data_IF_640207721399
#
_entry.id   IF_640207721399
#
_cell.length_a   1.000
_cell.length_b   1.000
_cell.length_c   1.000
_cell.angle_alpha   90.00
_cell.angle_beta   90.00
_cell.angle_gamma   90.00
#
_symmetry.space_group_name_H-M   'P 1'
#
loop_
_entity.id
_entity.type
_entity.pdbx_description
1 polymer ?
#
# COMPACT_ATOMS: atom_id res chain seq x y z
N UNK A 1 -24.12 37.54 64.70
CA UNK A 1 -23.75 37.70 62.94
C UNK A 1 -22.63 37.52 62.73
N UNK A 2 -22.49 36.87 61.17
CA UNK A 2 -21.32 36.64 60.75
C UNK A 2 -20.53 35.42 60.79
N UNK A 3 -21.89 34.42 59.89
CA UNK A 3 -21.50 34.16 58.33
C UNK A 3 -20.41 32.72 58.35
N UNK A 4 -21.31 31.79 58.09
CA UNK A 4 -20.47 30.70 57.50
C UNK A 4 -19.85 31.20 56.03
N UNK A 5 -18.69 30.65 55.76
CA UNK A 5 -18.48 30.48 54.35
C UNK A 5 -17.68 28.99 54.35
N UNK A 6 -18.94 28.66 53.24
CA UNK A 6 -18.69 27.06 52.67
C UNK A 6 -17.89 27.34 51.88
N UNK A 7 -16.81 26.50 51.89
CA UNK A 7 -15.63 26.26 50.87
C UNK A 7 -16.21 25.36 49.94
N UNK A 8 -16.40 25.32 49.07
CA UNK A 8 -16.27 24.56 47.77
C UNK A 8 -15.61 24.14 47.13
N UNK A 9 -14.92 23.39 47.35
CA UNK A 9 -13.24 22.91 46.61
C UNK A 9 -13.49 22.16 45.82
N UNK A 10 -14.22 22.83 44.50
CA UNK A 10 -13.78 22.07 43.33
C UNK A 10 -12.31 21.49 42.84
N UNK A 11 -12.43 20.29 43.23
CA UNK A 11 -11.45 19.65 42.67
C UNK A 11 -11.03 19.14 41.23
N UNK A 12 -10.89 20.33 40.26
CA UNK A 12 -10.04 20.22 39.00
C UNK A 12 -8.88 19.68 38.98
N UNK A 13 -8.83 18.23 38.96
CA UNK A 13 -7.75 17.36 38.72
C UNK A 13 -8.03 16.50 37.38
N UNK A 14 -7.97 16.43 36.21
CA UNK A 14 -6.94 17.15 35.29
C UNK A 14 -6.59 16.43 33.79
N UNK A 15 -6.90 17.04 33.02
CA UNK A 15 -7.01 16.74 32.20
C UNK A 15 -5.45 16.97 31.46
N UNK A 16 -4.66 16.00 30.69
CA UNK A 16 -3.94 15.41 30.21
C UNK A 16 -2.83 14.29 30.00
N UNK A 17 -3.19 13.48 29.38
CA UNK A 17 -2.73 12.64 28.57
C UNK A 17 -2.98 11.46 27.71
N UNK A 18 -2.78 12.21 26.77
CA UNK A 18 -3.04 12.19 25.12
C UNK A 18 -2.27 11.30 24.82
N UNK A 19 -2.11 10.32 25.33
CA UNK A 19 -1.52 8.80 24.65
C UNK A 19 -2.52 8.20 23.25
N UNK A 20 -2.08 8.39 22.31
CA UNK A 20 -2.67 8.31 20.99
C UNK A 20 -2.19 6.63 21.13
N UNK A 21 -3.07 5.95 21.65
CA UNK A 21 -2.76 4.66 21.90
C UNK A 21 -3.83 4.19 20.65
N UNK A 22 -3.05 2.82 20.23
CA UNK A 22 -3.70 2.12 18.67
C UNK A 22 -5.16 1.75 19.64
N UNK A 23 -6.23 2.75 19.36
CA UNK A 23 -7.75 2.38 19.67
C UNK A 23 -8.32 0.82 19.43
N UNK A 24 -8.21 0.15 19.87
CA UNK A 24 -8.74 -0.75 19.82
C UNK A 24 -10.48 -0.60 19.54
N UNK A 25 -11.35 -1.52 18.53
CA UNK A 25 -12.31 -1.51 18.73
C UNK A 25 -13.54 -1.04 19.82
N UNK A 26 -14.49 -0.31 20.17
CA UNK A 26 -14.97 0.02 21.50
C UNK A 26 -15.28 -1.07 22.17
N UNK A 27 -15.44 -1.78 23.07
CA UNK A 27 -15.86 -3.17 23.83
C UNK A 27 -17.74 -2.73 23.52
N UNK A 28 -18.27 -4.28 23.14
CA UNK A 28 -19.33 -4.89 23.19
C UNK A 28 -20.80 -4.20 23.96
N UNK A 29 -20.33 -3.37 25.41
CA UNK A 29 -21.07 -3.09 26.41
C UNK A 29 -22.46 -3.40 26.59
N UNK A 30 -23.69 -3.05 26.68
CA UNK A 30 -24.45 -3.82 26.83
C UNK A 30 -25.23 -4.09 25.62
N UNK A 31 -25.08 -5.50 25.35
CA UNK A 31 -25.61 -6.07 24.01
C UNK A 31 -27.38 -5.77 23.52
N UNK A 32 -27.87 -6.15 22.22
CA UNK A 32 -28.92 -6.27 22.36
C UNK A 32 -30.24 -7.01 23.07
N UNK A 33 -29.74 -7.89 23.59
CA UNK A 33 -30.45 -9.16 23.97
C UNK A 33 -30.01 -9.13 25.38
N UNK A 34 -29.95 -7.64 25.98
CA UNK A 34 -30.25 -7.50 27.59
C UNK A 34 -31.55 -6.01 27.58
N UNK A 35 -32.08 -6.20 28.71
CA UNK A 35 -33.01 -5.82 28.85
C UNK A 35 -32.71 -3.88 29.05
N UNK A 36 -31.72 -3.78 29.38
CA UNK A 36 -30.67 -2.78 29.41
C UNK A 36 -30.26 -1.78 28.36
N UNK A 37 -30.57 -2.15 27.42
CA UNK A 37 -29.97 -2.04 25.86
C UNK A 37 -30.78 -0.64 25.65
N UNK A 38 -31.78 -0.60 25.88
CA UNK A 38 -32.45 0.89 25.55
C UNK A 38 -32.24 1.84 26.28
N UNK A 39 -31.46 1.65 27.29
CA UNK A 39 -31.24 2.80 28.29
C UNK A 39 -29.95 3.30 27.54
N UNK A 40 -28.60 2.45 27.05
CA UNK A 40 -27.33 2.71 26.35
C UNK A 40 -27.56 3.18 24.76
N UNK A 41 -28.78 3.12 24.29
CA UNK A 41 -29.27 3.69 22.94
C UNK A 41 -29.72 5.23 23.04
N UNK A 42 -30.05 4.99 24.51
CA UNK A 42 -30.56 6.67 25.02
C UNK A 42 -29.70 7.51 25.44
N UNK A 43 -28.45 7.06 25.82
CA UNK A 43 -27.47 7.76 26.44
C UNK A 43 -26.34 8.41 25.30
N UNK A 44 -26.40 7.32 24.51
CA UNK A 44 -25.56 7.29 23.52
C UNK A 44 -26.45 8.69 21.97
N UNK A 45 -27.77 9.08 21.86
CA UNK A 45 -28.60 9.88 21.28
C UNK A 45 -28.45 11.38 22.33
N UNK A 46 -28.56 11.03 23.38
CA UNK A 46 -28.09 12.02 24.61
C UNK A 46 -26.92 12.76 24.29
N UNK A 47 -25.76 11.79 23.83
CA UNK A 47 -24.46 12.36 24.21
C UNK A 47 -24.37 12.97 22.71
N UNK A 48 -24.63 12.35 21.23
CA UNK A 48 -25.07 12.62 20.40
C UNK A 48 -25.62 14.40 20.25
N UNK A 49 -26.33 14.43 20.70
CA UNK A 49 -27.71 16.00 21.31
C UNK A 49 -26.51 16.88 21.65
N UNK A 50 -25.84 16.79 23.15
CA UNK A 50 -24.73 17.23 23.30
C UNK A 50 -23.33 18.11 22.78
N UNK A 51 -23.36 17.07 21.71
CA UNK A 51 -21.90 17.27 21.21
C UNK A 51 -22.55 18.13 20.09
N UNK A 52 -21.96 19.42 20.00
CA UNK A 52 -22.59 20.63 19.30
C UNK A 52 -21.23 20.78 18.28
N UNK A 53 -19.93 20.27 18.52
CA UNK A 53 -18.79 19.98 17.43
C UNK A 53 -18.82 18.90 16.27
N UNK A 54 -18.74 19.47 14.79
CA UNK A 54 -19.15 18.58 14.23
C UNK A 54 -18.15 17.64 13.89
N UNK A 55 -16.64 17.89 14.24
CA UNK A 55 -15.98 17.13 14.12
C UNK A 55 -15.37 16.03 15.76
N UNK A 56 -15.60 16.51 16.30
CA UNK A 56 -16.27 15.51 17.51
C UNK A 56 -17.40 14.58 17.62
N UNK A 57 -18.37 15.43 17.01
CA UNK A 57 -19.65 14.49 16.49
C UNK A 57 -19.34 13.32 15.32
N UNK A 58 -18.55 13.60 14.48
CA UNK A 58 -18.20 13.02 13.49
C UNK A 58 -17.66 11.84 14.23
N UNK A 59 -16.53 11.95 15.03
CA UNK A 59 -16.21 11.06 15.66
C UNK A 59 -16.81 9.95 16.92
N UNK A 60 -17.95 10.88 17.55
CA UNK A 60 -18.54 9.81 18.16
C UNK A 60 -19.16 9.06 17.20
N UNK A 61 -19.93 9.94 16.14
CA UNK A 61 -20.56 8.67 15.31
C UNK A 61 -19.81 6.93 14.73
N UNK A 62 -18.66 7.36 14.43
CA UNK A 62 -17.48 6.27 14.11
C UNK A 62 -17.11 5.45 15.60
N UNK A 63 -17.15 5.75 16.84
CA UNK A 63 -17.53 5.08 17.98
C UNK A 63 -18.59 4.45 17.70
N UNK A 64 -19.77 4.79 17.73
CA UNK A 64 -21.12 4.01 17.75
C UNK A 64 -21.24 2.78 16.08
N UNK A 65 -20.44 3.21 15.36
CA UNK A 65 -20.34 2.33 14.17
C UNK A 65 -19.49 1.25 15.08
N UNK A 66 -18.71 1.24 15.80
CA UNK A 66 -17.39 0.56 16.08
C UNK A 66 -17.87 -0.73 16.86
N UNK A 67 -18.72 0.27 17.93
CA UNK A 67 -19.95 -0.63 18.78
C UNK A 67 -20.45 -1.23 18.23
N UNK A 68 -21.66 -0.96 17.53
CA UNK A 68 -22.43 -2.03 17.09
C UNK A 68 -21.52 -3.22 16.19
N UNK A 69 -20.31 -3.21 15.60
CA UNK A 69 -19.22 -4.26 15.26
C UNK A 69 -19.36 -5.24 16.70
N UNK A 70 -18.78 -4.51 17.78
CA UNK A 70 -18.47 -5.19 18.69
C UNK A 70 -19.80 -6.46 19.68
N UNK A 71 -20.75 -5.51 19.10
CA UNK A 71 -22.28 -6.06 20.18
C UNK A 71 -22.47 -7.36 19.01
N UNK A 72 -22.39 -7.14 17.32
CA UNK A 72 -22.64 -8.16 16.55
C UNK A 72 -21.63 -9.44 16.93
N UNK A 73 -20.08 -8.99 16.68
CA UNK A 73 -19.39 -10.04 17.19
C UNK A 73 -19.76 -10.93 18.43
N UNK A 74 -20.36 -10.25 19.69
CA UNK A 74 -20.63 -10.77 20.63
C UNK A 74 -21.95 -11.92 20.38
N UNK A 75 -22.83 -10.66 19.46
CA UNK A 75 -23.90 -12.13 19.20
C UNK A 75 -24.05 -13.11 18.55
N UNK A 76 -22.97 -13.19 17.23
CA UNK A 76 -21.98 -14.20 17.04
C UNK A 76 -21.68 -15.33 17.95
N UNK A 77 -21.09 -15.12 18.98
CA UNK A 77 -20.04 -15.66 19.27
C UNK A 77 -21.44 -15.85 21.02
N UNK A 78 -22.32 -15.74 21.12
CA UNK A 78 -23.41 -15.79 21.97
C UNK A 78 -24.80 -17.04 20.75
N UNK A 79 -24.34 -17.03 19.89
CA UNK A 79 -25.08 -17.93 18.95
C UNK A 79 -26.24 -17.07 18.48
N UNK A 80 -26.40 -16.17 18.44
CA UNK A 80 -27.48 -15.04 18.73
C UNK A 80 -27.76 -14.12 17.16
N UNK A 81 -27.58 -15.31 16.15
CA UNK A 81 -27.31 -14.24 14.54
C UNK A 81 -28.36 -13.16 14.53
N UNK A 82 -29.81 -13.20 15.07
CA UNK A 82 -30.93 -12.73 14.67
C UNK A 82 -30.49 -11.11 14.65
N UNK A 83 -29.60 -10.94 15.86
CA UNK A 83 -29.49 -9.62 15.86
C UNK A 83 -28.42 -8.72 15.09
N UNK A 84 -27.43 -9.67 14.21
CA UNK A 84 -26.86 -8.97 13.43
C UNK A 84 -27.04 -8.54 12.74
N UNK A 85 -28.39 -8.49 11.46
CA UNK A 85 -28.71 -7.59 10.68
C UNK A 85 -28.93 -6.31 10.46
N UNK A 86 -29.95 -5.99 12.19
CA UNK A 86 -29.87 -4.74 12.68
C UNK A 86 -28.80 -3.86 13.42
N UNK A 87 -27.76 -4.60 13.63
CA UNK A 87 -26.05 -3.91 13.92
C UNK A 87 -25.39 -3.50 12.84
N UNK A 88 -25.61 -4.33 11.68
CA UNK A 88 -25.13 -4.02 10.70
C UNK A 88 -25.66 -2.48 9.75
N UNK A 89 -26.88 -3.11 9.69
CA UNK A 89 -27.81 -1.58 9.23
C UNK A 89 -27.37 -0.50 10.14
N UNK A 90 -27.34 -0.21 11.26
CA UNK A 90 -26.92 0.40 12.62
C UNK A 90 -25.84 0.98 11.87
N UNK A 91 -24.71 -0.15 11.80
CA UNK A 91 -23.39 0.54 11.88
C UNK A 91 -23.25 1.31 10.44
N UNK A 92 -23.61 1.21 9.29
CA UNK A 92 -23.63 1.86 8.25
C UNK A 92 -24.41 3.07 8.41
N UNK A 93 -25.37 3.19 9.18
CA UNK A 93 -26.19 4.31 9.13
C UNK A 93 -24.78 5.40 10.14
N UNK A 94 -24.91 4.85 10.89
CA UNK A 94 -23.42 5.35 11.66
C UNK A 94 -22.26 5.93 11.43
N UNK A 95 -21.64 5.55 9.94
CA UNK A 95 -20.79 5.49 8.99
C UNK A 95 -21.42 6.96 8.24
N UNK A 96 -22.61 7.23 7.45
CA UNK A 96 -23.57 8.02 6.61
C UNK A 96 -23.55 9.08 7.43
N UNK A 97 -23.98 8.85 8.77
CA UNK A 97 -24.08 10.19 9.59
C UNK A 97 -23.00 10.98 9.79
N UNK A 98 -21.51 10.24 10.09
CA UNK A 98 -20.19 10.94 9.92
C UNK A 98 -20.12 11.59 8.94
N UNK A 99 -20.22 10.68 7.21
CA UNK A 99 -19.64 11.10 6.62
C UNK A 99 -20.44 12.51 6.45
N UNK A 100 -21.49 12.78 6.83
CA UNK A 100 -22.56 14.41 6.58
C UNK A 100 -22.09 15.78 7.31
N UNK A 101 -21.19 14.74 8.59
CA UNK A 101 -21.18 16.25 9.41
C UNK A 101 -19.39 16.46 9.19
N UNK A 102 -18.49 15.97 7.96
CA UNK A 102 -17.30 15.88 7.41
C UNK A 102 -17.80 16.70 6.52
N UNK A 103 -19.03 16.24 5.46
CA UNK A 103 -19.50 17.09 4.20
C UNK A 103 -19.81 18.67 4.80
N UNK A 104 -20.58 18.73 6.09
CA UNK A 104 -20.76 20.29 6.34
C UNK A 104 -19.80 20.82 6.93
N UNK A 105 -19.02 20.35 7.62
CA UNK A 105 -17.43 20.83 7.66
C UNK A 105 -16.91 21.61 6.15
N UNK A 106 -16.48 20.59 5.08
CA UNK A 106 -15.89 21.30 3.98
C UNK A 106 -16.83 22.50 3.44
N UNK A 107 -18.20 22.39 3.22
CA UNK A 107 -18.89 23.33 2.73
C UNK A 107 -18.88 25.11 3.68
N UNK A 108 -18.57 24.45 5.00
CA UNK A 108 -18.13 26.19 5.53
C UNK A 108 -16.38 26.44 4.90
N UNK A 109 -15.51 25.73 4.52
CA UNK A 109 -14.59 25.47 4.34
C UNK A 109 -13.52 25.57 5.14
N UNK A 110 -13.95 24.42 6.33
CA UNK A 110 -13.11 23.83 7.46
C UNK A 110 -11.87 22.95 6.82
N UNK A 111 -10.64 23.04 7.10
CA UNK A 111 -9.94 21.91 6.90
C UNK A 111 -10.67 20.89 8.09
N UNK A 112 -10.86 19.64 6.79
CA UNK A 112 -10.99 18.11 7.38
C UNK A 112 -9.79 17.15 7.38
N UNK A 113 -8.58 17.49 7.12
CA UNK A 113 -7.55 16.73 6.34
C UNK A 113 -7.34 15.70 7.61
N UNK A 114 -7.05 16.10 8.60
CA UNK A 114 -7.24 15.08 10.08
C UNK A 114 -8.23 14.34 10.71
N UNK A 115 -9.45 14.88 9.75
CA UNK A 115 -10.58 14.13 10.75
C UNK A 115 -10.95 13.11 9.14
N UNK A 116 -10.29 13.28 8.31
CA UNK A 116 -10.78 12.27 7.09
C UNK A 116 -9.49 11.33 7.50
N UNK A 117 -8.41 11.32 7.79
CA UNK A 117 -7.50 10.63 8.03
C UNK A 117 -7.87 9.18 9.31
N UNK A 118 -8.58 10.08 10.39
CA UNK A 118 -9.44 9.35 11.51
C UNK A 118 -10.45 8.34 10.68
N UNK A 119 -10.77 9.06 9.87
CA UNK A 119 -11.87 8.20 9.23
C UNK A 119 -11.61 6.94 8.62
N UNK A 120 -10.57 7.50 7.86
CA UNK A 120 -9.98 5.99 7.05
C UNK A 120 -9.12 5.14 7.90
N UNK A 121 -8.76 5.58 9.64
CA UNK A 121 -7.92 4.78 9.94
C UNK A 121 -9.00 3.91 10.37
N UNK A 122 -10.32 4.60 10.83
CA UNK A 122 -11.35 3.66 11.53
C UNK A 122 -12.36 2.58 11.45
N UNK A 123 -12.27 3.22 9.67
CA UNK A 123 -12.70 2.10 8.62
C UNK A 123 -12.31 0.85 8.41
N UNK A 124 -10.80 1.58 8.12
CA UNK A 124 -9.77 0.45 7.84
C UNK A 124 -9.92 -0.95 8.92
N UNK A 125 -10.08 -0.42 10.04
CA UNK A 125 -10.58 -1.23 11.46
C UNK A 125 -11.75 -1.80 11.36
N UNK A 126 -12.51 -1.21 10.75
CA UNK A 126 -13.97 -1.90 10.76
C UNK A 126 -13.71 -3.02 9.80
N UNK A 127 -13.42 -3.01 8.85
CA UNK A 127 -12.80 -4.06 7.47
C UNK A 127 -12.63 -4.68 8.14
N UNK A 128 -11.58 -5.29 8.83
CA UNK A 128 -10.64 -6.05 9.61
C UNK A 128 -11.35 -7.05 10.20
N UNK A 129 -12.25 -5.86 11.62
CA UNK A 129 -12.67 -6.89 12.62
C UNK A 129 -14.07 -7.69 11.73
N UNK A 130 -14.93 -6.62 10.90
CA UNK A 130 -15.78 -7.01 10.33
C UNK A 130 -15.63 -9.01 9.28
N UNK A 131 -14.36 -8.40 8.75
CA UNK A 131 -13.65 -10.11 7.77
C UNK A 131 -13.72 -11.20 9.12
N UNK A 132 -13.37 -11.01 10.06
CA UNK A 132 -12.77 -12.10 11.21
C UNK A 132 -14.35 -12.70 11.79
N UNK A 133 -15.30 -11.33 12.15
CA UNK A 133 -16.63 -11.83 12.31
C UNK A 133 -17.46 -12.71 11.12
N UNK A 134 -17.05 -12.21 10.57
CA UNK A 134 -17.44 -13.20 8.70
C UNK A 134 -17.31 -14.48 8.87
N UNK A 135 -15.87 -14.65 9.28
CA UNK A 135 -15.14 -16.13 9.12
C UNK A 135 -15.99 -16.92 10.04
N UNK A 136 -16.37 -16.43 11.49
CA UNK A 136 -16.86 -16.83 12.76
C UNK A 136 -18.27 -17.17 12.39
N UNK A 137 -19.23 -16.38 11.61
CA UNK A 137 -20.59 -15.85 11.87
C UNK A 137 -21.45 -17.45 10.81
N UNK A 138 -22.66 -17.53 11.29
CA UNK A 138 -23.66 -18.79 10.92
C UNK A 138 -23.72 -18.05 9.27
N UNK A 139 -23.99 -18.94 8.73
CA UNK A 139 -24.95 -18.50 6.64
C UNK A 139 -25.81 -17.47 7.25
N UNK A 140 -26.18 -17.70 8.09
CA UNK A 140 -27.96 -16.38 8.42
C UNK A 140 -27.27 -14.82 8.39
N UNK A 141 -26.58 -14.34 9.05
CA UNK A 141 -25.41 -13.48 9.47
C UNK A 141 -24.59 -12.78 8.77
N UNK A 142 -23.88 -13.94 7.59
CA UNK A 142 -22.62 -13.66 6.85
C UNK A 142 -23.26 -12.83 5.41
N UNK A 143 -24.72 -12.37 4.88
CA UNK A 143 -24.95 -11.24 3.91
C UNK A 143 -25.24 -9.71 4.67
N UNK A 144 -25.19 -9.83 5.83
CA UNK A 144 -25.09 -8.37 6.58
C UNK A 144 -23.93 -8.17 7.22
N UNK A 145 -22.94 -9.18 7.31
CA UNK A 145 -21.88 -8.81 7.42
C UNK A 145 -20.69 -8.07 6.18
N UNK A 146 -21.31 -8.95 4.91
CA UNK A 146 -20.19 -8.56 3.73
C UNK A 146 -21.38 -7.63 3.18
N UNK A 147 -22.18 -7.11 3.11
CA UNK A 147 -22.34 -5.60 3.08
C UNK A 147 -22.25 -4.58 4.07
N UNK A 148 -21.94 -5.19 5.20
CA UNK A 148 -21.17 -3.64 6.35
C UNK A 148 -19.74 -3.60 6.21
N UNK A 149 -19.00 -5.01 5.64
CA UNK A 149 -17.71 -4.55 4.75
C UNK A 149 -17.22 -3.78 3.69
N UNK A 150 -18.39 -3.80 2.77
CA UNK A 150 -18.89 -3.39 1.41
C UNK A 150 -18.82 -1.83 1.87
N UNK A 151 -19.63 -1.59 2.74
CA UNK A 151 -20.02 -0.11 3.23
C UNK A 151 -18.77 0.49 3.76
N UNK A 152 -17.93 -0.06 4.71
CA UNK A 152 -17.08 -0.20 5.24
C UNK A 152 -15.60 0.40 4.28
N UNK A 153 -15.46 -0.69 3.37
CA UNK A 153 -14.64 0.02 2.30
C UNK A 153 -15.03 1.36 1.81
N UNK A 154 -16.34 1.04 0.83
CA UNK A 154 -16.56 2.55 0.10
C UNK A 154 -15.96 3.82 0.88
N UNK A 155 -16.77 3.41 2.33
CA UNK A 155 -16.39 4.94 3.03
C UNK A 155 -14.64 5.44 3.66
N UNK A 156 -13.70 4.23 3.55
CA UNK A 156 -12.20 4.10 3.40
C UNK A 156 -12.09 4.62 2.44
N UNK A 157 -12.28 4.25 1.15
CA UNK A 157 -11.60 4.40 -0.16
C UNK A 157 -11.97 6.09 -0.42
N UNK A 158 -13.34 6.68 -0.30
CA UNK A 158 -14.23 8.27 -0.37
C UNK A 158 -13.47 8.09 1.10
N UNK A 159 -12.94 8.22 1.55
CA UNK A 159 -11.67 9.20 2.85
C UNK A 159 -10.64 9.38 2.42
N UNK A 160 -9.81 7.84 1.98
CA UNK A 160 -8.84 8.51 1.14
C UNK A 160 -8.76 9.10 0.20
N UNK A 161 -9.65 8.97 -0.60
CA UNK A 161 -9.96 10.19 -2.07
C UNK A 161 -9.71 11.73 -1.35
N UNK A 162 -10.49 12.04 -0.86
CA UNK A 162 -10.57 13.23 0.61
C UNK A 162 -9.19 13.50 0.86
N UNK A 163 -8.65 12.70 1.11
CA UNK A 163 -7.11 13.14 1.45
C UNK A 163 -6.07 13.11 0.47
N UNK A 164 -6.23 12.81 -0.52
CA UNK A 164 -5.34 13.06 -2.17
C UNK A 164 -4.61 14.43 -2.65
N UNK A 165 -5.74 15.55 -2.04
CA UNK A 165 -5.11 16.64 -1.94
C UNK A 165 -4.11 17.35 -1.45
N UNK A 166 -4.51 17.01 -0.19
CA UNK A 166 -3.66 17.15 0.59
C UNK A 166 -2.29 16.67 1.28
N UNK A 167 -2.50 15.26 1.27
CA UNK A 167 -1.51 14.23 1.53
C UNK A 167 -1.69 13.04 0.46
N UNK A 168 -1.22 13.27 0.05
CA UNK A 168 -1.16 12.51 -1.42
C UNK A 168 -0.16 11.15 -1.00
N UNK A 169 0.76 11.89 -0.42
CA UNK A 169 1.67 10.44 0.27
C UNK A 169 1.27 9.59 1.18
N UNK A 170 0.38 9.89 2.13
CA UNK A 170 -0.56 9.24 3.20
C UNK A 170 -1.66 8.72 2.43
N UNK A 171 -2.03 8.71 1.26
CA UNK A 171 -3.57 8.45 0.55
C UNK A 171 -2.99 6.91 -0.15
N UNK A 172 -1.73 7.54 -0.74
CA UNK A 172 -1.18 6.35 -1.28
C UNK A 172 -0.85 5.03 -0.17
N UNK A 173 0.08 5.65 0.97
CA UNK A 173 0.15 4.27 2.15
C UNK A 173 -1.51 3.43 2.42
N UNK A 174 -2.43 4.33 2.75
CA UNK A 174 -2.91 3.78 3.34
C UNK A 174 -4.11 2.56 1.80
N UNK A 175 -3.84 3.03 0.96
CA UNK A 175 -4.18 2.31 -0.27
C UNK A 175 -3.16 0.47 -0.55
N UNK A 176 -2.22 1.02 0.18
CA UNK A 176 -0.96 -0.02 -0.19
C UNK A 176 -1.78 -1.15 1.04
N UNK A 177 -1.44 -0.54 2.44
CA UNK A 177 -2.27 -1.34 3.31
C UNK A 177 -3.77 -1.99 3.36
N UNK A 178 -4.52 -1.46 2.58
CA UNK A 178 -5.34 -2.19 2.15
C UNK A 178 -5.12 -3.20 1.15
N UNK A 179 -4.34 -2.90 0.19
CA UNK A 179 -4.33 -4.01 -0.76
C UNK A 179 -3.60 -5.21 -0.19
N UNK A 180 -2.15 -4.53 0.34
CA UNK A 180 -1.85 -6.14 1.20
C UNK A 180 -2.94 -6.78 2.26
N UNK A 181 -3.65 -6.45 3.04
CA UNK A 181 -4.84 -6.67 4.06
C UNK A 181 -5.55 -7.70 2.71
N UNK A 182 -6.10 -7.50 1.59
CA UNK A 182 -6.48 -8.25 0.84
C UNK A 182 -6.14 -9.22 0.04
N UNK A 183 -4.61 -8.81 -0.15
CA UNK A 183 -4.09 -10.46 -0.71
C UNK A 183 -3.38 -11.33 0.62
N UNK A 184 -3.44 -10.69 1.80
CA UNK A 184 -3.19 -11.69 2.71
C UNK A 184 -4.38 -12.30 2.83
N UNK A 185 -5.81 -12.13 3.39
CA UNK A 185 -7.04 -12.70 3.39
C UNK A 185 -7.63 -13.53 2.05
N UNK A 186 -6.82 -13.62 0.68
CA UNK A 186 -6.91 -14.29 -0.64
C UNK A 186 -6.10 -15.39 -0.17
N UNK A 187 -4.65 -15.00 0.06
CA UNK A 187 -4.09 -16.18 0.29
C UNK A 187 -4.18 -16.90 1.75
N UNK A 188 -4.48 -16.65 2.72
CA UNK A 188 -5.37 -17.47 3.77
C UNK A 188 -6.49 -18.42 3.22
N UNK A 189 -7.54 -17.96 2.26
CA UNK A 189 -8.61 -18.50 1.80
C UNK A 189 -8.27 -19.65 1.14
N UNK A 190 -6.88 -19.18 0.01
CA UNK A 190 -6.54 -20.51 -0.60
C UNK A 190 -5.16 -21.54 0.52
N UNK A 191 -4.74 -21.12 1.39
CA UNK A 191 -4.14 -22.34 2.05
C UNK A 191 -5.59 -22.88 2.84
N UNK A 192 -6.71 -22.65 3.08
CA UNK A 192 -7.99 -23.06 3.66
C UNK A 192 -8.77 -24.00 2.44
N UNK A 193 -8.32 -23.56 0.60
CA UNK A 193 -8.53 -24.45 0.19
C UNK A 193 -10.36 -24.21 0.21
N UNK A 194 -10.35 -22.46 -0.08
CA UNK A 194 -12.12 -22.07 -0.54
C UNK A 194 -11.52 -20.50 -1.31
N UNK A 195 -11.07 -21.52 -2.37
CA UNK A 195 -10.50 -21.14 -3.64
C UNK A 195 -11.79 -20.23 -4.71
N UNK A 196 -12.95 -20.69 -4.62
CA UNK A 196 -14.15 -19.28 -5.04
C UNK A 196 -13.93 -17.92 -4.31
N UNK A 197 -13.73 -18.15 -2.95
CA UNK A 197 -13.59 -16.93 -2.40
C UNK A 197 -12.04 -16.23 -2.64
N UNK A 198 -11.42 -17.01 -2.90
CA UNK A 198 -9.97 -15.98 -2.94
C UNK A 198 -10.34 -15.11 -3.94
N UNK A 199 -10.89 -15.92 -5.57
CA UNK A 199 -11.09 -15.20 -6.65
C UNK A 199 -12.34 -13.81 -6.18
N UNK A 200 -12.87 -14.11 -5.73
CA UNK A 200 -13.36 -12.64 -5.10
C UNK A 200 -12.48 -11.63 -4.20
N UNK A 201 -12.22 -11.78 -3.63
CA UNK A 201 -10.75 -11.19 -3.01
C UNK A 201 -10.10 -10.75 -3.59
N UNK A 202 -9.45 -10.94 -4.18
CA UNK A 202 -8.59 -10.71 -5.26
C UNK A 202 -8.80 -9.27 -6.40
N UNK A 203 -9.94 -9.73 -6.54
CA UNK A 203 -11.05 -8.54 -7.35
C UNK A 203 -10.94 -6.79 -6.56
N UNK A 204 -11.41 -7.28 -5.36
CA UNK A 204 -10.96 -6.24 -4.28
C UNK A 204 -9.61 -5.35 -4.30
N UNK A 205 -8.34 -6.68 -4.03
CA UNK A 205 -7.38 -6.29 -4.26
C UNK A 205 -6.78 -5.51 -5.22
N UNK A 206 -7.23 -5.73 -6.85
CA UNK A 206 -6.40 -5.46 -7.80
C UNK A 206 -7.52 -3.83 -7.63
N UNK A 207 -8.77 -3.87 -7.88
CA UNK A 207 -9.47 -2.51 -7.77
C UNK A 207 -8.85 -2.01 -6.34
N UNK A 208 -8.32 -1.73 -5.31
CA UNK A 208 -7.38 -1.16 -4.58
C UNK A 208 -5.83 -0.98 -5.40
N UNK A 209 -5.44 -1.55 -5.84
CA UNK A 209 -4.45 -1.57 -5.93
C UNK A 209 -4.25 -0.46 -7.65
N UNK A 210 -5.01 -0.69 -8.47
CA UNK A 210 -5.28 0.28 -9.51
C UNK A 210 -5.50 1.59 -8.85
N UNK A 211 -6.17 1.78 -8.10
CA UNK A 211 -6.58 3.18 -7.11
C UNK A 211 -5.23 3.67 -6.83
N UNK A 212 -4.55 2.87 -6.01
CA UNK A 212 -2.70 3.34 -5.49
C UNK A 212 -2.25 3.91 -6.81
N UNK A 213 -2.05 3.27 -7.81
CA UNK A 213 -1.13 3.45 -9.22
C UNK A 213 -1.79 4.86 -9.40
N UNK A 214 -3.09 5.07 -10.06
CA UNK A 214 -3.50 6.24 -10.52
C UNK A 214 -3.08 7.26 -8.97
N UNK A 215 -3.16 6.80 -7.79
CA UNK A 215 -2.95 8.10 -6.82
C UNK A 215 -1.55 8.49 -6.93
N UNK A 216 -0.72 7.86 -7.31
CA UNK A 216 0.81 7.77 -7.29
C UNK A 216 1.06 8.68 -8.61
N UNK A 217 0.33 8.16 -9.76
CA UNK A 217 0.49 9.30 -10.97
C UNK A 217 0.13 10.43 -10.40
N UNK A 218 -1.12 10.68 -10.10
CA UNK A 218 -1.71 12.25 -9.60
C UNK A 218 -0.78 12.72 -8.61
N UNK A 219 0.20 12.11 -7.65
CA UNK A 219 0.88 12.81 -6.83
C UNK A 219 2.16 13.53 -7.66
N UNK A 220 2.34 12.44 -8.90
CA UNK A 220 3.72 13.18 -9.34
C UNK A 220 3.53 14.30 -10.17
N UNK A 221 2.30 14.78 -10.56
CA UNK A 221 1.72 16.12 -11.17
C UNK A 221 1.66 17.23 -10.38
N UNK A 222 1.71 16.89 -9.48
CA UNK A 222 2.16 18.05 -8.37
C UNK A 222 3.49 18.19 -8.14
N UNK A 223 4.17 17.70 -8.35
CA UNK A 223 6.22 17.59 -8.24
C UNK A 223 6.63 17.95 -6.67
N UNK A 224 5.64 17.13 -6.05
CA UNK A 224 6.34 16.82 -4.31
C UNK A 224 7.52 15.82 -4.81
N UNK A 225 8.33 15.82 -4.22
CA UNK A 225 9.30 14.64 -3.63
C UNK A 225 8.64 13.70 -2.82
N UNK A 226 8.88 12.56 -4.06
CA UNK A 226 8.27 11.46 -2.88
C UNK A 226 8.84 10.01 -3.28
N UNK A 227 9.98 10.55 -3.19
CA UNK A 227 11.52 9.34 -3.28
C UNK A 227 10.99 8.53 -2.60
N UNK A 228 10.55 8.86 -1.01
CA UNK A 228 10.59 7.43 0.09
C UNK A 228 9.41 6.98 -0.94
N UNK A 229 8.38 7.51 -0.77
CA UNK A 229 7.27 6.83 -1.69
C UNK A 229 7.10 5.96 -2.45
N UNK A 230 7.88 6.06 -3.73
CA UNK A 230 7.77 5.29 -4.58
C UNK A 230 8.88 4.08 -4.02
N UNK A 231 10.18 4.14 -3.25
CA UNK A 231 10.78 3.28 -2.88
C UNK A 231 9.84 2.25 -1.75
N UNK A 232 8.60 2.65 -1.24
CA UNK A 232 7.76 2.13 -0.85
C UNK A 232 6.82 1.42 -1.45
N UNK A 233 6.19 1.73 -2.62
CA UNK A 233 5.56 1.40 -3.65
C UNK A 233 6.31 0.25 -4.19
N UNK A 234 7.68 0.44 -4.79
CA UNK A 234 8.01 -0.50 -5.04
C UNK A 234 8.34 -2.08 -4.24
N UNK A 235 8.52 -1.87 -2.85
CA UNK A 235 9.31 -2.92 -1.94
C UNK A 235 7.74 -3.40 -1.63
N UNK A 236 6.52 -2.59 -1.86
CA UNK A 236 5.34 -3.35 -1.51
C UNK A 236 4.72 -4.30 -2.48
N UNK A 237 4.66 -3.67 -3.96
CA UNK A 237 4.12 -4.19 -5.58
C UNK A 237 5.37 -5.28 -5.28
N UNK A 238 6.32 -5.37 -5.17
CA UNK A 238 7.24 -6.62 -5.21
C UNK A 238 6.55 -8.06 -4.52
N UNK A 239 6.90 -7.60 -3.11
CA UNK A 239 5.78 -8.38 -2.48
C UNK A 239 4.35 -9.06 -2.59
N UNK A 240 3.80 -8.17 -3.15
CA UNK A 240 2.57 -8.52 -3.74
C UNK A 240 2.75 -9.09 -4.61
N UNK A 241 3.70 -9.42 -5.99
CA UNK A 241 3.79 -9.79 -6.88
C UNK A 241 4.06 -11.83 -6.90
N UNK A 242 4.87 -11.67 -5.49
CA UNK A 242 4.92 -13.04 -4.87
C UNK A 242 4.19 -13.85 -4.16
N UNK A 243 3.56 -13.11 -3.51
CA UNK A 243 2.14 -13.97 -3.11
C UNK A 243 1.05 -14.09 -3.73
N UNK A 244 0.89 -13.53 -4.94
CA UNK A 244 0.08 -13.39 -5.72
C UNK A 244 0.20 -15.09 -7.05
N UNK A 245 1.62 -14.95 -7.00
CA UNK A 245 2.27 -15.79 -7.89
C UNK A 245 2.16 -17.14 -7.20
N UNK A 246 2.18 -17.50 -5.64
CA UNK A 246 1.64 -18.05 -5.13
C UNK A 246 0.26 -18.46 -4.69
N UNK A 247 -0.53 -17.55 -4.96
CA UNK A 247 -1.88 -17.50 -5.29
C UNK A 247 -2.40 -18.13 -6.49
N UNK A 248 -1.99 -17.95 -7.70
CA UNK A 248 -2.25 -18.08 -8.95
C UNK A 248 -1.94 -19.81 -9.05
N UNK A 249 -0.79 -20.18 -8.62
CA UNK A 249 -0.51 -21.58 -8.67
C UNK A 249 -1.36 -22.66 -7.66
N UNK A 250 -1.86 -21.92 -6.70
CA UNK A 250 -3.14 -23.04 -5.81
C UNK A 250 -4.81 -22.27 -6.13
N UNK A 251 -4.71 -21.60 -6.85
CA UNK A 251 -6.65 -21.75 -7.82
C UNK A 251 -6.65 -22.37 -8.52
N UNK A 252 -8.05 -22.55 -8.97
CA UNK A 252 -8.96 -22.86 -9.71
C UNK A 252 -8.38 -22.56 -11.03
N UNK A 253 -9.31 -23.12 -12.45
CA UNK A 253 -8.72 -22.46 -13.53
C UNK A 253 -10.00 -21.64 -13.60
N UNK A 254 -10.60 -21.39 -13.22
CA UNK A 254 -12.03 -20.30 -13.31
C UNK A 254 -11.33 -19.14 -12.57
N UNK A 255 -10.73 -19.27 -11.47
CA UNK A 255 -10.04 -17.81 -10.94
C UNK A 255 -8.92 -17.38 -11.73
N UNK A 256 -7.72 -18.23 -12.52
CA UNK A 256 -7.13 -17.72 -12.85
C UNK A 256 -6.35 -16.44 -13.04
N UNK A 257 -7.75 -16.37 -14.35
CA UNK A 257 -8.18 -14.80 -15.33
C UNK A 257 -7.99 -13.65 -14.08
N UNK A 258 -8.61 -13.69 -13.30
CA UNK A 258 -8.46 -12.83 -11.84
C UNK A 258 -7.10 -12.88 -11.02
N UNK A 259 -6.37 -13.65 -11.12
CA UNK A 259 -5.39 -13.34 -10.41
C UNK A 259 -3.85 -13.13 -11.19
N UNK A 260 -4.55 -13.15 -12.29
CA UNK A 260 -3.22 -12.78 -13.97
C UNK A 260 -3.57 -11.29 -13.82
N UNK A 261 -4.69 -11.30 -13.56
CA UNK A 261 -5.13 -9.34 -13.79
C UNK A 261 -4.36 -8.64 -12.82
N UNK A 262 -4.43 -9.11 -11.65
CA UNK A 262 -3.56 -8.78 -10.15
C UNK A 262 -2.62 -8.94 -10.33
N UNK A 263 -1.30 -9.95 -10.91
CA UNK A 263 -0.22 -9.55 -10.98
C UNK A 263 0.13 -8.75 -12.23
N UNK A 264 -0.32 -8.30 -13.19
CA UNK A 264 -0.46 -7.65 -14.08
C UNK A 264 -0.30 -6.17 -13.56
N UNK A 265 -1.83 -5.33 -12.71
CA UNK A 265 -1.45 -4.43 -12.14
C UNK A 265 -0.55 -4.17 -11.31
N UNK A 266 -0.19 -5.21 -10.33
CA UNK A 266 0.89 -5.35 -9.53
C UNK A 266 2.22 -4.68 -10.13
N UNK A 267 2.45 -5.92 -11.12
CA UNK A 267 3.82 -5.16 -12.14
C UNK A 267 3.83 -4.11 -12.76
N UNK A 268 2.77 -3.56 -13.29
CA UNK A 268 2.74 -1.89 -14.10
C UNK A 268 3.07 -1.00 -13.02
N UNK A 269 2.53 -1.24 -11.61
CA UNK A 269 2.65 -0.40 -10.50
C UNK A 269 3.91 -0.53 -9.99
N UNK A 270 4.73 -1.53 -9.84
CA UNK A 270 6.13 -1.69 -9.77
C UNK A 270 7.07 -1.19 -10.61
N UNK A 271 6.57 -1.42 -12.16
CA UNK A 271 7.33 -0.36 -13.19
C UNK A 271 7.47 0.92 -12.99
N UNK A 272 6.12 1.60 -12.94
CA UNK A 272 5.79 2.85 -12.79
C UNK A 272 6.95 3.13 -11.86
N UNK A 273 6.76 2.71 -10.61
CA UNK A 273 8.09 3.04 -9.71
C UNK A 273 9.52 3.07 -9.47
N UNK A 274 9.90 1.71 -10.13
CA UNK A 274 11.29 1.79 -10.44
C UNK A 274 11.43 2.77 -11.93
N UNK A 275 10.29 2.97 -12.92
CA UNK A 275 11.05 3.97 -14.21
C UNK A 275 10.90 5.89 -12.94
N UNK A 276 10.59 5.11 -12.29
CA UNK A 276 10.73 6.89 -11.53
C UNK A 276 11.72 6.86 -10.47
N UNK A 277 12.07 5.65 -9.49
CA UNK A 277 14.10 5.79 -9.27
C UNK A 277 14.55 6.01 -9.77
N UNK A 278 14.09 5.28 -10.73
CA UNK A 278 15.39 5.69 -12.30
C UNK A 278 15.45 7.59 -12.91
N UNK A 279 14.65 8.06 -12.80
CA UNK A 279 14.47 8.98 -12.94
C UNK A 279 15.40 10.01 -12.28
N UNK A 280 14.67 9.83 -10.85
CA UNK A 280 15.49 10.26 -9.89
C UNK A 280 16.82 10.49 -9.76
N UNK A 281 17.33 9.18 -9.77
CA UNK A 281 18.91 9.07 -9.70
C UNK A 281 19.19 9.36 -11.23
N UNK A 282 18.97 9.48 -12.45
CA UNK A 282 19.48 9.79 -13.83
C UNK A 282 19.61 11.60 -12.87
N UNK A 283 18.35 12.29 -12.77
CA UNK A 283 18.64 13.71 -12.45
C UNK A 283 19.47 14.33 -11.48
N UNK A 284 19.73 13.19 -10.81
CA UNK A 284 20.93 13.59 -9.50
C UNK A 284 22.34 13.46 -9.91
N UNK A 285 22.58 12.62 -11.03
CA UNK A 285 23.82 12.42 -11.73
C UNK A 285 23.72 13.41 -12.59
N UNK A 286 22.78 14.21 -13.34
CA UNK A 286 22.63 15.27 -14.18
C UNK A 286 22.72 16.27 -13.68
N UNK A 287 22.39 16.92 -12.47
CA UNK A 287 22.42 18.11 -11.80
C UNK A 287 23.91 18.18 -11.19
N UNK A 288 24.67 17.50 -11.26
CA UNK A 288 25.90 17.67 -10.41
C UNK A 288 26.22 18.41 -9.43
N UNK A 289 25.38 18.24 -8.46
CA UNK A 289 26.45 18.39 -7.25
C UNK A 289 27.11 17.31 -6.62
N UNK A 290 28.42 17.39 -7.51
CA UNK A 290 29.35 16.74 -7.17
C UNK A 290 30.18 17.46 -6.13
N UNK A 291 29.80 17.44 -4.85
CA UNK A 291 31.16 17.89 -3.59
C UNK A 291 32.16 17.07 -4.30
N UNK A 292 33.36 18.07 -4.18
CA UNK A 292 34.93 17.82 -4.20
C UNK A 292 35.15 16.95 -3.08
N UNK A 293 35.67 15.55 -2.52
CA UNK A 293 35.63 15.25 -1.03
C UNK A 293 37.39 14.30 -1.36
N UNK A 294 37.37 14.38 -0.35
CA UNK A 294 38.93 13.77 -0.26
C UNK A 294 39.03 12.46 0.86
N UNK A 295 37.83 12.42 1.58
CA UNK A 295 37.27 11.33 2.11
C UNK A 295 36.41 10.66 2.16
N UNK A 296 35.46 9.43 2.34
CA UNK A 296 34.22 8.90 2.44
C UNK A 296 33.51 9.77 3.53
N UNK A 297 34.01 9.91 4.90
CA UNK A 297 33.32 11.20 5.69
C UNK A 297 32.87 12.82 5.00
N UNK A 298 33.52 13.33 3.95
CA UNK A 298 32.84 14.18 3.25
C UNK A 298 31.76 13.89 2.69
N UNK A 299 31.36 12.85 2.19
CA UNK A 299 30.00 12.55 1.10
C UNK A 299 28.75 12.33 2.01
N UNK A 300 28.79 12.10 3.47
CA UNK A 300 27.89 12.04 3.85
C UNK A 300 26.61 13.57 4.36
N UNK A 301 27.36 14.59 3.81
CA UNK A 301 26.60 15.54 3.73
C UNK A 301 25.96 15.94 2.39
N UNK A 302 25.74 15.15 1.46
CA UNK A 302 25.58 15.27 0.14
C UNK A 302 24.02 15.02 -0.57
N UNK A 303 23.88 16.36 -1.32
CA UNK A 303 22.39 15.87 -1.63
C UNK A 303 21.97 14.82 -2.84
N UNK A 304 23.37 14.23 -3.15
CA UNK A 304 22.74 13.03 -3.96
C UNK A 304 21.92 12.04 -3.55
N UNK A 305 20.59 11.43 -4.08
CA UNK A 305 19.87 10.44 -3.74
C UNK A 305 20.70 9.23 -3.89
N UNK A 306 20.76 8.75 -2.83
CA UNK A 306 21.31 7.56 -2.55
C UNK A 306 20.70 6.21 -2.30
N UNK A 307 20.40 5.29 -2.87
CA UNK A 307 18.90 4.50 -2.29
C UNK A 307 19.52 3.25 -1.35
N UNK A 308 19.51 3.94 -0.52
CA UNK A 308 20.64 3.01 0.61
C UNK A 308 19.73 1.45 1.24
N UNK A 309 18.24 1.70 1.32
CA UNK A 309 17.56 0.58 1.13
C UNK A 309 17.38 -0.81 0.24
N UNK A 310 18.39 0.10 -1.24
CA UNK A 310 18.10 -1.27 -2.43
C UNK A 310 19.56 -1.15 -2.47
N UNK A 311 20.32 -1.32 -1.53
CA UNK A 311 21.70 -1.51 -0.91
C UNK A 311 22.90 -1.15 -1.59
N UNK A 312 22.65 0.52 -1.65
CA UNK A 312 23.49 1.48 -2.07
C UNK A 312 24.48 2.43 -1.10
N UNK A 313 25.64 2.73 -1.46
CA UNK A 313 26.15 3.73 -0.48
C UNK A 313 26.43 4.65 -1.08
N UNK A 314 26.88 6.12 -0.55
CA UNK A 314 27.68 7.02 -1.20
C UNK A 314 29.31 6.80 -0.68
N UNK A 315 30.30 6.78 -1.59
CA UNK A 315 31.48 6.88 -1.46
C UNK A 315 32.33 7.73 -2.61
N UNK A 316 33.51 8.00 -1.93
CA UNK A 316 34.58 8.97 -2.15
C UNK A 316 35.08 8.49 -3.47
N UNK A 317 34.94 9.18 -4.61
CA UNK A 317 36.14 8.02 -5.76
C UNK A 317 37.13 9.21 -6.11
N UNK A 318 38.54 8.99 -6.03
CA UNK A 318 39.74 10.34 -6.12
C UNK A 318 40.22 9.35 -6.76
N UNK A 319 40.48 9.77 -8.57
CA UNK A 319 41.16 9.24 -9.70
C UNK A 319 42.41 9.95 -9.54
N UNK A 320 43.28 8.58 -10.34
CA UNK A 320 44.67 8.41 -9.65
C UNK A 320 45.39 10.09 -9.93
N UNK A 321 45.41 10.66 -10.72
CA UNK A 321 45.73 12.01 -11.34
C UNK A 321 45.19 13.06 -10.79
N UNK A 322 44.48 13.16 -9.53
CA UNK A 322 43.52 14.42 -8.60
C UNK A 322 43.77 14.07 -7.46
N UNK A 323 44.05 15.37 -6.72
CA UNK A 323 43.75 15.21 -5.19
C UNK A 323 42.52 15.54 -4.62
N UNK A 324 41.42 15.59 -5.41
CA UNK A 324 40.20 15.61 -5.20
C UNK A 324 39.17 14.97 -6.04
N UNK A 325 38.62 14.19 -5.01
CA UNK A 325 37.54 13.13 -5.52
C UNK A 325 35.89 13.70 -5.74
N UNK A 326 35.35 12.78 -6.39
CA UNK A 326 33.70 12.89 -6.36
C UNK A 326 32.92 12.16 -5.48
N UNK A 327 32.17 12.71 -4.92
CA UNK A 327 30.78 11.61 -4.17
C UNK A 327 30.38 11.03 -5.07
N UNK A 328 30.17 9.45 -5.20
CA UNK A 328 29.41 8.92 -6.08
C UNK A 328 28.24 8.19 -4.97
N UNK A 329 27.20 7.85 -5.33
CA UNK A 329 26.35 6.55 -4.76
C UNK A 329 26.69 5.53 -5.82
N UNK A 330 27.33 4.63 -5.28
CA UNK A 330 27.59 2.97 -5.60
C UNK A 330 26.67 1.79 -4.97
N UNK A 331 26.41 1.18 -5.66
CA UNK A 331 25.92 -0.23 -4.75
C UNK A 331 26.70 -0.96 -4.06
N UNK A 332 26.46 -0.56 -2.68
CA UNK A 332 27.40 -1.66 -1.64
C UNK A 332 28.41 -3.19 -2.54
N UNK A 333 27.14 -3.55 -3.33
CA UNK A 333 27.70 -4.77 -3.75
C UNK A 333 28.80 -4.84 -4.90
N UNK A 334 30.26 -3.75 -4.34
CA UNK A 334 31.15 -4.13 -4.98
C UNK A 334 32.13 -4.12 -4.68
N UNK A 335 32.74 -5.29 -3.95
CA UNK A 335 34.46 -5.91 -3.79
C UNK A 335 34.34 -7.32 -3.78
N UNK A 336 33.61 -8.23 -4.65
CA UNK A 336 34.80 -9.37 -5.07
C UNK A 336 34.15 -9.53 -6.61
N UNK A 337 35.17 -9.60 -7.72
CA UNK A 337 36.20 -10.29 -8.88
C UNK A 337 35.90 -11.07 -8.75
N UNK A 338 34.20 -12.27 -8.99
CA UNK A 338 34.12 -13.36 -9.10
C UNK A 338 34.36 -14.45 -10.43
N UNK A 339 35.57 -14.34 -10.71
CA UNK A 339 35.16 -15.25 -11.40
C UNK A 339 34.62 -16.39 -11.55
N UNK A 340 33.39 -16.99 -12.86
CA UNK A 340 32.59 -17.82 -12.50
C UNK A 340 33.08 -18.75 -14.15
N UNK A 341 32.07 -19.79 -14.24
CA UNK A 341 32.43 -20.64 -15.41
C UNK A 341 30.68 -20.93 -14.95
N UNK A 342 30.00 -21.14 -13.80
CA UNK A 342 28.98 -21.44 -13.93
C UNK A 342 28.28 -21.19 -12.91
N UNK A 343 26.38 -21.01 -12.67
CA UNK A 343 25.82 -20.14 -12.44
C UNK A 343 26.01 -20.57 -10.55
N UNK A 344 26.60 -21.72 -10.64
CA UNK A 344 27.25 -22.23 -8.93
C UNK A 344 27.80 -21.79 -8.21
N UNK A 345 29.13 -20.92 -9.48
CA UNK A 345 29.87 -20.32 -8.65
C UNK A 345 29.58 -19.08 -7.89
N UNK A 346 28.85 -18.59 -8.52
CA UNK A 346 28.15 -17.03 -7.91
C UNK A 346 27.22 -17.09 -6.94
N UNK A 347 26.68 -18.44 -6.15
CA UNK A 347 26.11 -18.49 -5.29
C UNK A 347 26.44 -17.82 -3.96
N UNK A 348 27.29 -17.14 -3.65
CA UNK A 348 28.13 -16.62 -2.67
C UNK A 348 27.72 -14.93 -2.78
N UNK A 349 27.30 -14.57 -4.27
CA UNK A 349 27.09 -13.08 -4.39
C UNK A 349 25.48 -12.69 -4.11
N UNK A 350 25.60 -11.97 -3.25
CA UNK A 350 24.12 -11.17 -2.59
C UNK A 350 23.70 -10.32 -3.49
N UNK A 351 22.22 -10.78 -3.99
CA UNK A 351 21.52 -9.61 -5.21
C UNK A 351 20.41 -9.23 -4.79
N UNK A 352 20.25 -7.94 -4.98
CA UNK A 352 19.46 -7.11 -4.75
C UNK A 352 18.11 -7.74 -4.56
N UNK A 353 16.93 -7.36 -3.59
CA UNK A 353 15.92 -8.43 -3.87
C UNK A 353 14.61 -7.17 -5.10
N UNK A 354 15.66 -7.24 -6.34
CA UNK A 354 14.64 -6.15 -7.21
C UNK A 354 14.30 -7.47 -8.77
N UNK A 355 12.68 -7.14 -8.74
CA UNK A 355 12.69 -8.09 -9.79
C UNK A 355 13.82 -7.63 -11.29
N UNK A 356 14.63 -9.24 -11.72
CA UNK A 356 15.46 -8.44 -12.73
C UNK A 356 16.57 -8.89 -12.60
N UNK A 357 17.37 -8.47 -11.45
CA UNK A 357 18.35 -8.82 -10.73
C UNK A 357 18.80 -9.10 -9.17
N UNK A 358 17.93 -10.03 -8.45
CA UNK A 358 18.40 -10.92 -7.62
C UNK A 358 18.46 -12.09 -7.53
N UNK A 359 19.40 -12.88 -8.42
CA UNK A 359 19.51 -13.72 -8.88
C UNK A 359 21.21 -13.49 -8.82
N UNK A 360 22.43 -14.25 -8.20
CA UNK A 360 23.67 -14.19 -8.28
C UNK A 360 23.77 -15.49 -9.86
N UNK A 361 24.40 -14.93 -11.19
CA UNK A 361 24.83 -15.71 -12.42
C UNK A 361 25.72 -15.02 -12.95
N UNK A 362 26.57 -16.49 -13.47
CA UNK A 362 27.65 -15.70 -14.05
C UNK A 362 27.31 -15.86 -15.78
N UNK A 363 27.77 -14.80 -16.27
CA UNK A 363 27.51 -14.36 -17.23
C UNK A 363 29.36 -13.97 -17.84
N UNK A 364 29.20 -14.22 -19.07
CA UNK A 364 30.82 -13.42 -19.72
C UNK A 364 32.46 -14.26 -18.59
N UNK A 365 31.79 -15.11 -17.73
CA UNK A 365 33.24 -15.54 -16.69
C UNK A 365 33.22 -14.63 -15.82
N UNK A 366 32.09 -13.83 -15.73
CA UNK A 366 32.07 -12.91 -14.05
C UNK A 366 30.19 -13.00 -13.77
N UNK A 367 30.25 -13.22 -12.05
CA UNK A 367 29.43 -12.98 -11.35
C UNK A 367 28.69 -11.75 -11.31
N UNK A 368 27.34 -11.58 -11.84
CA UNK A 368 26.28 -10.53 -11.87
C UNK A 368 25.34 -10.86 -11.21
N UNK A 369 24.18 -9.62 -10.94
CA UNK A 369 23.07 -10.00 -10.27
C UNK A 369 21.78 -9.52 -11.72
N UNK A 370 21.25 -10.67 -11.35
CA UNK A 370 19.92 -10.96 -13.02
C UNK A 370 18.83 -11.55 -12.42
N UNK A 371 18.74 -12.01 -13.51
CA UNK A 371 16.93 -12.50 -12.67
C UNK A 371 16.66 -14.22 -13.04
N UNK A 372 16.21 -14.79 -12.23
CA UNK A 372 15.98 -16.53 -11.96
C UNK A 372 14.89 -16.86 -12.80
N UNK A 373 14.53 -16.16 -13.85
CA UNK A 373 13.30 -16.94 -14.68
C UNK A 373 14.09 -17.21 -16.11
N UNK A 374 15.64 -17.06 -16.12
CA UNK A 374 15.86 -16.81 -17.42
C UNK A 374 16.45 -18.78 -17.49
N UNK A 375 17.27 -19.51 -16.07
CA UNK A 375 17.38 -20.92 -15.61
C UNK A 375 16.85 -21.93 -15.37
N UNK A 376 15.41 -22.17 -15.32
CA UNK A 376 14.90 -23.19 -15.00
C UNK A 376 13.27 -23.43 -16.17
N UNK A 377 14.10 -24.07 -17.17
CA UNK A 377 13.98 -25.17 -18.67
C UNK A 377 13.13 -24.39 -19.29
N UNK A 378 13.44 -23.74 -20.67
CA UNK A 378 13.04 -22.72 -21.51
C UNK A 378 11.62 -24.18 -22.43
N UNK A 379 12.31 -25.35 -21.79
CA UNK A 379 11.25 -25.91 -22.62
C UNK A 379 10.13 -26.79 -21.67
N UNK A 380 9.91 -26.69 -20.72
CA UNK A 380 8.54 -26.87 -19.40
C UNK A 380 7.55 -26.22 -19.33
N UNK A 381 7.66 -24.91 -19.35
CA UNK A 381 7.31 -23.42 -19.90
C UNK A 381 6.50 -23.71 -21.78
N UNK A 382 7.15 -23.97 -21.86
CA UNK A 382 6.74 -24.42 -23.52
C UNK A 382 5.67 -24.72 -23.85
N UNK A 383 5.48 -26.50 -23.17
CA UNK A 383 4.74 -27.37 -22.70
C UNK A 383 3.41 -26.79 -22.49
N UNK A 384 3.21 -26.03 -21.14
CA UNK A 384 2.34 -26.11 -20.37
C UNK A 384 1.18 -25.00 -20.26
N UNK A 385 1.70 -23.62 -21.24
CA UNK A 385 0.94 -22.33 -21.29
C UNK A 385 0.68 -21.84 -22.38
N UNK A 386 0.98 -22.55 -24.01
CA UNK A 386 0.13 -22.82 -25.00
C UNK A 386 0.30 -21.30 -25.93
N UNK A 387 0.52 -21.53 -27.04
CA UNK A 387 1.20 -20.63 -28.04
C UNK A 387 0.73 -19.25 -28.34
N UNK A 388 -0.42 -19.58 -27.70
CA UNK A 388 -1.60 -18.08 -28.74
C UNK A 388 -1.76 -16.81 -27.15
N UNK A 389 -1.19 -16.78 -26.00
CA UNK A 389 -1.63 -15.55 -25.05
C UNK A 389 0.28 -14.82 -25.49
N UNK A 390 1.00 -15.55 -25.45
CA UNK A 390 2.78 -15.31 -25.73
C UNK A 390 2.90 -14.58 -26.77
N UNK A 391 2.04 -14.72 -27.75
CA UNK A 391 2.39 -14.28 -29.29
C UNK A 391 1.36 -13.03 -29.63
N UNK A 392 0.50 -12.63 -28.68
CA UNK A 392 -0.48 -11.74 -28.63
C UNK A 392 0.37 -10.02 -27.53
N UNK A 393 0.26 -10.83 -26.59
CA UNK A 393 1.70 -10.78 -25.87
C UNK A 393 3.24 -9.56 -26.28
N UNK A 394 3.82 -11.17 -27.15
CA UNK A 394 5.27 -10.65 -27.69
C UNK A 394 4.84 -9.93 -28.78
N UNK A 395 4.06 -9.75 -29.36
CA UNK A 395 3.55 -9.20 -30.71
C UNK A 395 3.37 -7.74 -29.76
N UNK A 396 3.00 -7.14 -28.77
CA UNK A 396 2.98 -6.01 -28.00
C UNK A 396 4.43 -5.50 -27.37
N UNK A 397 4.76 -6.29 -26.88
CA UNK A 397 6.19 -5.61 -26.25
C UNK A 397 7.50 -5.92 -27.77
N UNK A 398 7.48 -6.22 -29.09
CA UNK A 398 7.97 -6.00 -29.57
C UNK A 398 7.41 -4.81 -30.31
N UNK A 399 6.32 -4.42 -31.10
CA UNK A 399 5.59 -3.56 -30.72
C UNK A 399 6.03 -1.94 -30.34
N UNK A 400 6.47 -2.52 -28.90
CA UNK A 400 6.79 -1.43 -27.86
C UNK A 400 8.16 -1.42 -27.63
N UNK A 401 9.12 -2.12 -28.41
CA UNK A 401 10.99 -2.23 -28.54
C UNK A 401 10.72 -1.35 -29.66
N UNK A 402 10.05 -1.48 -31.10
CA UNK A 402 10.17 -0.93 -31.90
C UNK A 402 9.94 0.25 -32.44
N UNK A 403 8.93 0.71 -31.47
CA UNK A 403 8.91 1.88 -30.77
C UNK A 403 10.07 2.89 -30.16
N UNK A 404 10.42 2.10 -29.45
CA UNK A 404 11.88 2.58 -28.16
C UNK A 404 13.25 2.63 -29.28
N UNK A 405 13.62 1.48 -30.04
CA UNK A 405 14.58 1.31 -31.18
C UNK A 405 14.49 2.19 -32.58
N UNK A 406 13.19 2.75 -32.79
CA UNK A 406 13.33 3.82 -33.94
C UNK A 406 13.57 5.36 -34.24
N UNK A 407 13.51 5.81 -32.61
CA UNK A 407 13.50 7.26 -33.02
C UNK A 407 14.66 7.75 -32.51
N UNK A 408 15.44 7.28 -31.56
CA UNK A 408 16.50 7.85 -30.93
C UNK A 408 17.60 7.09 -31.91
N UNK A 409 17.92 6.08 -32.52
CA UNK A 409 19.69 5.72 -33.23
C UNK A 409 19.57 6.32 -34.76
N UNK A 410 18.21 6.45 -35.62
CA UNK A 410 18.36 7.14 -36.47
C UNK A 410 18.55 8.44 -36.30
N UNK A 411 17.80 9.13 -35.43
CA UNK A 411 18.16 10.76 -35.23
C UNK A 411 19.66 10.77 -34.96
N UNK A 412 20.33 10.05 -34.29
CA UNK A 412 21.43 10.02 -34.08
C UNK A 412 22.31 9.91 -35.35
N UNK A 413 22.18 8.86 -36.00
CA UNK A 413 22.79 8.56 -37.33
C UNK A 413 23.07 9.72 -38.13
N UNK A 414 21.90 10.60 -38.38
CA UNK A 414 21.43 11.56 -39.16
C UNK A 414 22.34 12.86 -38.65
N UNK A 415 22.39 13.20 -37.55
CA UNK A 415 23.19 14.20 -36.46
C UNK A 415 24.60 14.00 -36.83
N UNK A 416 25.08 12.64 -36.77
CA UNK A 416 26.56 12.19 -36.12
C UNK A 416 27.04 12.33 -37.94
N UNK A 417 26.46 12.18 -39.36
CA UNK A 417 26.93 12.58 -40.41
C UNK A 417 25.92 12.91 -41.34
N UNK A 418 26.19 14.34 -41.42
CA UNK A 418 25.45 15.31 -42.34
C UNK A 418 25.67 15.21 -43.52
N UNK A 419 25.31 14.51 -44.25
CA UNK A 419 25.65 14.59 -46.26
C UNK A 419 26.17 13.50 -46.59
N UNK A 420 26.12 12.20 -46.04
CA UNK A 420 26.27 10.71 -46.74
C UNK A 420 24.61 10.30 -47.40
N UNK A 421 24.57 11.03 -48.43
CA UNK A 421 23.66 10.26 -49.53
C UNK A 421 25.04 10.43 -50.89
N UNK A 422 25.20 9.34 -51.07
CA UNK A 422 25.33 8.96 -52.52
C UNK A 422 25.06 7.20 -52.66
#
# INVERSE_FOLDING_TARGET
>A
MKRLTLGMTILVIGMLSTSVIAQELPGAGITPDSWLYGFDRFFERVQLFFTFDPAAKARLRLQFAGERIAEANEMVRRGKPEFVQDLMREHELELSEAEKEVEGLRAVGRNVTLLVEHISNVTYRHITVLEEVLEKSPEQAKPAIEHAINASMKEHETAIEGLSEDLPERATELLMRLAENRLGRANRKVLERRIEEAGKVIEDYERVMNKSIDMTEKTEGLGRNVTALAEHVCNMTYKHILVLERVLANVSEEAKPAIEHAINASMKGHENCMNRILRIINKSVEKGKWKACTSDEECEEILTYCPVEFGFEVKCHIPLNRTEGICHCWPKWRKLWINCTTDADCRNLICPMVIGSDTPICEANRCICGARWEMANRTEWRERFGEELTSEVQERIEKIEEMYNRTEIERRIEEMFPGMRR
#
